data_IF_579392955040
#
_entry.id   IF_579392955040
#
_cell.length_a   1.000
_cell.length_b   1.000
_cell.length_c   1.000
_cell.angle_alpha   90.00
_cell.angle_beta   90.00
_cell.angle_gamma   90.00
#
_symmetry.space_group_name_H-M   'P 1'
#
loop_
_entity.id
_entity.type
_entity.pdbx_description
1 polymer ?
#
# COMPACT_ATOMS: atom_id res chain seq x y z
N UNK A 1 5.96 -9.89 9.74
CA UNK A 1 5.73 -8.76 8.91
C UNK A 1 6.65 -8.14 9.09
N UNK A 2 6.71 -7.48 10.25
CA UNK A 2 7.30 -6.44 10.52
C UNK A 2 9.11 -7.00 10.09
N UNK A 3 9.54 -7.93 10.55
CA UNK A 3 10.94 -8.57 10.81
C UNK A 3 11.51 -8.82 9.40
N UNK A 4 10.57 -9.43 8.49
CA UNK A 4 11.04 -9.09 7.34
C UNK A 4 11.05 -7.83 6.26
N UNK A 5 10.07 -6.91 6.35
CA UNK A 5 10.79 -5.25 6.65
C UNK A 5 11.75 -4.92 6.79
N UNK A 6 12.14 -5.00 8.28
CA UNK A 6 13.12 -4.58 8.95
C UNK A 6 14.47 -5.07 8.18
N UNK A 7 14.45 -6.64 8.17
CA UNK A 7 15.75 -7.53 7.07
C UNK A 7 15.83 -6.69 5.92
N UNK A 8 14.86 -7.08 5.34
CA UNK A 8 14.41 -5.86 4.22
C UNK A 8 15.77 -4.37 3.85
N UNK A 9 15.18 -3.56 4.45
CA UNK A 9 15.86 -2.08 5.01
C UNK A 9 17.19 -2.26 5.62
N UNK A 10 17.44 -3.27 6.40
CA UNK A 10 18.90 -3.33 6.38
C UNK A 10 19.91 -3.97 5.65
N UNK A 11 19.21 -4.96 4.25
CA UNK A 11 19.79 -5.17 3.52
C UNK A 11 20.55 -4.55 2.60
N UNK A 12 19.36 -3.53 2.32
CA UNK A 12 19.35 -2.32 1.16
C UNK A 12 20.32 -1.44 1.66
N UNK A 13 20.44 -1.15 3.38
CA UNK A 13 21.22 0.29 3.83
C UNK A 13 22.86 -0.89 3.87
N UNK A 14 22.78 -1.87 4.10
CA UNK A 14 23.72 -2.36 4.47
C UNK A 14 24.92 -2.55 3.15
N UNK A 15 23.81 -2.39 1.67
CA UNK A 15 24.62 -2.66 0.24
C UNK A 15 25.66 -1.41 -0.44
N UNK A 16 26.77 -1.73 -0.61
CA UNK A 16 28.20 -0.96 -0.81
C UNK A 16 27.21 0.32 -1.62
N UNK A 17 27.01 -0.07 -2.50
CA UNK A 17 26.66 0.28 -3.61
C UNK A 17 24.83 1.09 -3.68
N UNK A 18 24.68 2.49 -3.78
CA UNK A 18 22.86 3.14 -3.77
C UNK A 18 22.52 2.59 -5.17
N UNK A 19 22.39 1.00 -5.12
CA UNK A 19 21.52 0.40 -6.66
C UNK A 19 20.07 0.50 -6.16
N UNK A 20 19.35 0.25 -6.91
CA UNK A 20 17.93 -0.13 -7.02
C UNK A 20 17.96 -1.70 -6.83
N UNK A 21 17.29 -2.23 -6.14
CA UNK A 21 17.01 -3.85 -5.72
C UNK A 21 17.11 -4.82 -6.79
N UNK A 22 16.57 -4.41 -8.52
CA UNK A 22 16.83 -5.36 -9.11
C UNK A 22 18.43 -5.36 -9.21
N UNK A 23 19.62 -4.32 -9.05
CA UNK A 23 21.03 -3.97 -9.52
C UNK A 23 21.68 -4.91 -8.17
N UNK A 24 20.73 -4.44 -7.29
CA UNK A 24 21.68 -5.59 -6.04
C UNK A 24 21.51 -6.81 -6.03
N UNK A 25 20.23 -7.37 -6.53
CA UNK A 25 20.19 -8.71 -7.05
C UNK A 25 20.78 -8.93 -7.69
N UNK A 26 21.31 -8.29 -8.94
CA UNK A 26 22.11 -8.49 -10.28
C UNK A 26 23.62 -9.08 -10.04
N UNK A 27 23.82 -8.23 -9.12
CA UNK A 27 25.21 -8.02 -8.44
C UNK A 27 25.52 -9.64 -7.64
N UNK A 28 23.91 -10.15 -6.97
CA UNK A 28 24.54 -11.51 -6.12
C UNK A 28 24.66 -12.65 -7.14
N UNK A 29 23.73 -12.50 -8.23
CA UNK A 29 22.77 -13.55 -9.31
C UNK A 29 23.49 -13.87 -10.60
N UNK A 30 24.56 -12.63 -10.59
CA UNK A 30 25.06 -12.52 -12.37
C UNK A 30 24.31 -12.22 -13.28
N UNK A 31 24.83 -11.48 -14.13
CA UNK A 31 24.18 -10.62 -15.32
C UNK A 31 22.90 -11.10 -16.10
N UNK A 32 22.83 -12.34 -16.40
CA UNK A 32 22.04 -12.87 -16.78
C UNK A 32 20.71 -13.22 -15.92
N UNK A 33 20.83 -13.89 -15.08
CA UNK A 33 19.64 -13.55 -13.79
C UNK A 33 19.23 -12.86 -13.70
N UNK A 34 19.92 -11.42 -13.50
CA UNK A 34 19.90 -9.85 -13.17
C UNK A 34 18.57 -9.58 -14.46
N UNK A 35 19.01 -9.97 -16.08
CA UNK A 35 18.03 -9.37 -16.94
C UNK A 35 16.54 -10.15 -16.44
N UNK A 36 16.66 -11.42 -16.43
CA UNK A 36 15.17 -12.70 -16.38
C UNK A 36 14.35 -11.77 -14.87
N UNK A 37 15.23 -11.19 -13.85
CA UNK A 37 14.71 -10.86 -12.53
C UNK A 37 14.06 -9.50 -13.01
N UNK A 38 14.72 -8.36 -13.70
CA UNK A 38 14.48 -7.27 -14.02
C UNK A 38 12.93 -7.43 -15.02
N UNK A 39 13.58 -8.45 -16.05
CA UNK A 39 12.19 -8.50 -16.78
C UNK A 39 10.80 -8.86 -16.12
N UNK A 40 11.04 -9.88 -15.12
CA UNK A 40 9.88 -10.18 -14.02
C UNK A 40 9.39 -9.25 -13.53
N UNK A 41 10.57 -8.30 -12.89
CA UNK A 41 9.77 -7.16 -12.34
C UNK A 41 9.17 -6.13 -13.19
N UNK A 42 9.67 -5.54 -14.15
CA UNK A 42 8.95 -5.17 -14.99
C UNK A 42 7.36 -5.48 -15.04
N UNK A 43 7.33 -7.05 -15.73
CA UNK A 43 6.47 -7.39 -16.02
C UNK A 43 5.31 -7.35 -14.53
N UNK A 44 5.62 -7.78 -13.49
CA UNK A 44 5.06 -7.49 -12.18
C UNK A 44 4.49 -5.78 -12.29
N UNK A 45 5.38 -4.92 -12.32
CA UNK A 45 4.91 -3.38 -12.01
C UNK A 45 3.55 -3.22 -12.85
N UNK A 46 3.87 -4.07 -14.52
CA UNK A 46 2.73 -3.55 -15.77
C UNK A 46 1.43 -3.96 -15.05
N UNK A 47 1.19 -4.96 -14.83
CA UNK A 47 0.38 -5.18 -14.11
C UNK A 47 -0.23 -5.35 -12.85
N UNK A 48 0.50 -4.69 -12.05
CA UNK A 48 -0.12 -3.61 -11.00
C UNK A 48 -0.69 -2.59 -11.08
N UNK A 49 0.20 -1.72 -12.41
CA UNK A 49 -0.21 -0.24 -12.93
C UNK A 49 -1.94 -0.50 -13.54
N UNK A 50 -1.94 -1.78 -14.26
CA UNK A 50 -3.12 -2.22 -14.61
C UNK A 50 -4.55 -2.20 -13.47
N UNK A 51 -4.43 -2.92 -12.47
CA UNK A 51 -4.69 -3.28 -11.63
C UNK A 51 -5.66 -2.03 -10.77
N UNK A 52 -4.24 -1.29 -10.31
CA UNK A 52 -4.79 -0.07 -9.77
C UNK A 52 -5.65 0.74 -10.60
N UNK A 53 -5.21 1.20 -11.88
CA UNK A 53 -6.24 1.42 -12.57
C UNK A 53 -7.66 1.21 -12.17
N UNK A 54 -7.65 -0.08 -12.97
CA UNK A 54 -9.19 -0.64 -13.14
C UNK A 54 -10.36 -0.29 -11.82
N UNK A 55 -9.33 -0.62 -10.36
CA UNK A 55 -9.73 -0.26 -9.64
C UNK A 55 -10.29 1.23 -9.40
N UNK A 56 -9.41 2.13 -9.63
CA UNK A 56 -9.58 3.55 -9.54
C UNK A 56 -10.90 3.78 -10.61
N UNK A 57 -10.69 3.57 -11.12
CA UNK A 57 -11.96 3.70 -12.97
C UNK A 57 -13.45 2.85 -12.19
N UNK A 58 -13.09 2.03 -11.50
CA UNK A 58 -14.36 1.18 -10.98
C UNK A 58 -14.90 2.08 -9.58
N UNK A 59 -13.98 2.56 -8.63
CA UNK A 59 -14.33 3.26 -7.42
C UNK A 59 -14.89 4.48 -7.97
N UNK A 60 -14.41 5.46 -9.01
CA UNK A 60 -14.84 6.44 -9.25
C UNK A 60 -16.03 6.62 -10.01
N UNK A 61 -16.42 5.73 -11.04
CA UNK A 61 -17.89 5.34 -11.57
C UNK A 61 -18.72 4.88 -10.42
N UNK A 62 -18.54 4.58 -9.30
CA UNK A 62 -19.26 3.77 -8.43
C UNK A 62 -19.88 5.24 -7.86
N UNK A 63 -18.89 5.98 -7.25
CA UNK A 63 -19.22 7.52 -6.06
C UNK A 63 -19.91 8.14 -7.25
N UNK A 64 -19.60 8.48 -8.32
CA UNK A 64 -20.47 9.30 -9.62
C UNK A 64 -21.60 8.82 -9.77
N UNK A 65 -21.88 7.59 -9.24
CA UNK A 65 -23.14 7.07 -9.95
C UNK A 65 -23.95 7.18 -8.49
N UNK A 66 -23.27 6.61 -7.23
CA UNK A 66 -23.73 6.55 -6.05
C UNK A 66 -23.92 8.66 -5.70
N UNK A 67 -23.22 9.28 -6.15
CA UNK A 67 -23.69 11.38 -5.64
C UNK A 67 -24.57 11.89 -7.15
N UNK A 68 -25.27 10.74 -7.34
CA UNK A 68 -26.22 10.99 -8.71
C UNK A 68 -25.86 12.00 -9.97
N UNK A 69 -24.14 11.94 -10.46
CA UNK A 69 -23.85 12.91 -10.88
C UNK A 69 -23.58 11.85 -12.39
N UNK A 70 -24.43 10.83 -12.26
CA UNK A 70 -24.63 9.78 -13.40
C UNK A 70 -25.45 8.95 -13.76
N UNK A 71 -26.28 8.31 -14.43
CA UNK A 71 -27.38 7.20 -14.75
C UNK A 71 -26.99 5.89 -14.52
N UNK A 72 -26.14 6.02 -14.87
CA UNK A 72 -25.19 4.87 -15.94
C UNK A 72 -23.91 4.87 -15.07
N UNK A 73 -23.59 3.29 -15.07
CA UNK A 73 -22.06 3.27 -14.68
C UNK A 73 -20.97 3.59 -15.97
N UNK A 74 -20.30 4.65 -15.55
CA UNK A 74 -19.07 5.15 -16.55
C UNK A 74 -18.16 4.17 -16.52
N UNK A 75 -17.55 3.11 -15.71
CA UNK A 75 -17.14 2.16 -15.89
C UNK A 75 -17.50 1.12 -17.51
N UNK A 76 -18.48 1.01 -17.72
CA UNK A 76 -18.50 0.35 -19.07
C UNK A 76 -18.51 1.09 -20.20
N UNK A 77 -17.98 2.17 -19.51
CA UNK A 77 -17.41 2.84 -20.99
C UNK A 77 -16.14 2.85 -21.28
N UNK A 78 -15.07 2.21 -21.90
CA UNK A 78 -13.91 1.89 -22.13
C UNK A 78 -13.41 3.53 -22.27
N UNK A 79 -13.80 4.49 -22.55
CA UNK A 79 -13.34 5.56 -23.00
C UNK A 79 -12.76 6.38 -21.13
N UNK A 80 -13.97 6.08 -20.59
CA UNK A 80 -13.59 6.66 -19.32
C UNK A 80 -11.85 6.02 -18.53
N UNK A 81 -12.22 5.00 -18.31
CA UNK A 81 -11.09 4.44 -17.61
C UNK A 81 -9.85 4.56 -18.85
N UNK A 82 -9.32 4.70 -19.76
CA UNK A 82 -8.75 5.77 -20.52
C UNK A 82 -8.66 7.03 -20.57
N UNK A 83 -8.99 7.90 -20.27
CA UNK A 83 -8.96 9.31 -19.83
C UNK A 83 -8.43 9.06 -18.40
N UNK A 84 -9.44 8.70 -17.43
CA UNK A 84 -8.42 8.60 -16.12
C UNK A 84 -7.32 7.70 -16.25
N UNK A 85 -6.81 7.04 -16.53
CA UNK A 85 -5.08 6.38 -16.78
C UNK A 85 -4.44 7.45 -17.44
N UNK A 86 -5.01 8.38 -18.75
CA UNK A 86 -3.97 9.49 -19.07
C UNK A 86 -3.73 10.63 -18.43
N UNK A 87 -4.87 10.67 -17.50
CA UNK A 87 -4.97 11.78 -16.62
C UNK A 87 -3.87 11.51 -15.41
N UNK A 88 -4.06 10.26 -14.91
CA UNK A 88 -3.26 9.54 -13.76
C UNK A 88 -1.56 9.61 -13.83
N UNK A 89 -1.61 9.36 -15.45
CA UNK A 89 0.01 9.76 -15.91
C UNK A 89 0.43 10.67 -16.09
N UNK A 90 -0.48 11.72 -16.68
CA UNK A 90 0.21 13.25 -17.03
C UNK A 90 0.21 13.41 -15.27
N UNK A 91 -0.56 13.77 -14.34
CA UNK A 91 0.22 13.77 -12.87
C UNK A 91 1.56 13.04 -12.55
N UNK A 92 1.34 11.81 -12.68
CA UNK A 92 2.59 11.26 -12.18
C UNK A 92 3.69 11.33 -12.80
N UNK A 93 3.88 12.02 -13.94
CA UNK A 93 4.67 12.71 -15.32
C UNK A 93 4.93 13.89 -14.62
N UNK A 94 4.64 14.61 -13.81
CA UNK A 94 4.84 15.88 -12.70
C UNK A 94 5.81 15.56 -12.03
N UNK A 95 6.97 16.68 -11.75
CA UNK A 95 7.64 16.23 -10.84
C UNK A 95 7.90 15.66 -9.56
N UNK A 96 8.46 14.32 -8.75
CA UNK A 96 8.73 14.35 -7.37
C UNK A 96 7.85 14.89 -6.43
N UNK A 97 7.89 16.48 -6.51
CA UNK A 97 7.82 17.34 -5.43
C UNK A 97 6.08 16.78 -4.87
N UNK A 98 5.12 17.50 -6.46
CA UNK A 98 4.13 17.68 -6.46
C UNK A 98 3.30 16.28 -6.05
N UNK A 99 4.32 15.11 -6.56
CA UNK A 99 3.63 13.61 -5.96
C UNK A 99 3.38 13.36 -4.50
N UNK A 100 4.95 13.90 -4.23
CA UNK A 100 4.83 13.73 -2.60
C UNK A 100 3.50 14.88 -1.87
N UNK A 101 3.65 15.73 -2.25
CA UNK A 101 2.43 16.21 -2.10
C UNK A 101 0.91 16.32 -1.69
N UNK A 102 0.56 15.32 -3.32
CA UNK A 102 -0.48 14.71 -3.65
C UNK A 102 -0.60 13.93 -2.37
N UNK A 103 0.36 12.78 -2.12
CA UNK A 103 0.92 11.43 -1.58
C UNK A 103 0.21 11.94 -0.44
N UNK A 104 1.11 13.08 0.49
CA UNK A 104 0.96 12.93 1.56
C UNK A 104 -0.40 13.41 1.97
N UNK A 105 -1.36 14.61 1.70
CA UNK A 105 -2.64 15.17 1.12
C UNK A 105 -3.41 13.70 1.55
N UNK A 106 -3.33 12.80 0.47
CA UNK A 106 -4.52 11.90 0.48
C UNK A 106 -4.26 11.24 1.57
N UNK A 107 -2.75 10.55 2.35
CA UNK A 107 -2.87 9.82 3.20
C UNK A 107 -3.58 10.28 4.88
N UNK A 108 -3.04 11.69 4.59
CA UNK A 108 -3.76 12.67 5.67
C UNK A 108 -5.12 13.23 5.69
N UNK A 109 -6.11 12.89 4.56
CA UNK A 109 -7.01 12.66 4.45
C UNK A 109 -7.98 11.31 4.79
N UNK A 110 -6.95 10.06 4.14
CA UNK A 110 -8.14 8.86 5.12
C UNK A 110 -7.46 8.88 6.27
N UNK A 111 -6.37 8.86 6.86
CA UNK A 111 -6.04 9.05 8.08
C UNK A 111 -7.18 9.63 9.16
N UNK A 112 -7.87 10.75 8.39
CA UNK A 112 -8.93 11.79 8.99
C UNK A 112 -9.97 10.63 9.33
N UNK A 113 -10.42 10.67 8.39
CA UNK A 113 -11.95 9.87 7.55
C UNK A 113 -11.77 8.33 8.63
N UNK A 114 -10.39 7.32 8.83
CA UNK A 114 -10.52 6.30 9.97
C UNK A 114 -11.15 6.75 11.14
N UNK A 115 -10.50 7.71 11.12
CA UNK A 115 -10.41 8.57 13.11
C UNK A 115 -12.07 8.92 13.00
N UNK A 116 -12.75 9.46 12.22
CA UNK A 116 -13.65 10.48 12.26
C UNK A 116 -14.74 8.67 12.44
N UNK A 117 -14.56 8.00 11.23
CA UNK A 117 -15.79 6.94 11.43
C UNK A 117 -15.35 5.82 12.67
N UNK A 118 -14.41 6.07 13.25
CA UNK A 118 -14.19 5.55 14.59
C UNK A 118 -14.51 6.32 15.64
N UNK A 119 -13.99 7.51 15.62
CA UNK A 119 -14.98 8.74 17.00
C UNK A 119 -16.61 8.45 16.42
N UNK A 120 -17.32 8.33 15.12
CA UNK A 120 -18.36 8.11 15.44
C UNK A 120 -19.11 7.16 15.75
N UNK A 121 -18.32 6.01 15.72
CA UNK A 121 -19.07 4.63 15.86
C UNK A 121 -18.73 4.49 17.32
N UNK A 122 -18.05 5.12 18.89
CA UNK A 122 -17.83 4.71 19.86
C UNK A 122 -19.66 4.66 20.86
N UNK A 123 -20.34 5.38 20.31
CA UNK A 123 -21.50 4.35 20.97
C UNK A 123 -21.90 3.54 20.58
N UNK A 124 -21.60 2.61 19.58
CA UNK A 124 -22.12 1.10 19.14
C UNK A 124 -20.93 0.45 19.53
N UNK A 125 -20.05 0.55 20.54
CA UNK A 125 -18.85 -0.03 21.09
C UNK A 125 -19.61 -0.75 22.19
N UNK A 126 -20.42 -1.97 21.77
CA UNK A 126 -20.96 -2.99 23.24
C UNK A 126 -19.81 -4.55 22.81
N UNK A 127 -18.92 -4.85 24.26
CA UNK A 127 -18.68 -5.64 24.36
C UNK A 127 -18.90 -6.85 23.79
N UNK A 128 -20.21 -7.43 24.00
CA UNK A 128 -20.87 -8.49 23.45
C UNK A 128 -20.77 -8.30 22.18
N UNK A 129 -20.57 -7.70 21.44
CA UNK A 129 -20.53 -8.03 19.86
C UNK A 129 -19.71 -8.47 19.35
N UNK A 130 -18.78 -8.86 20.09
CA UNK A 130 -17.38 -9.58 19.74
C UNK A 130 -17.88 -11.16 19.69
N UNK A 131 -18.10 -11.27 18.52
CA UNK A 131 -18.87 -12.59 17.83
C UNK A 131 -18.20 -13.97 18.88
N UNK A 132 -18.71 -15.29 18.56
CA UNK A 132 -18.05 -16.26 18.88
C UNK A 132 -17.29 -16.86 17.93
N UNK A 133 -15.96 -17.12 18.18
CA UNK A 133 -14.87 -17.58 17.17
C UNK A 133 -15.79 -18.31 16.13
N UNK A 134 -15.75 -18.22 14.73
CA UNK A 134 -16.21 -19.42 13.96
C UNK A 134 -15.31 -20.79 13.98
N UNK A 135 -16.17 -21.88 13.64
CA UNK A 135 -15.89 -23.40 13.87
C UNK A 135 -14.10 -23.10 13.05
N UNK A 136 -12.94 -23.68 13.55
CA UNK A 136 -11.94 -23.86 13.67
C UNK A 136 -11.79 -24.29 11.99
N UNK A 137 -11.90 -25.29 11.41
CA UNK A 137 -11.73 -25.31 10.13
C UNK A 137 -12.33 -24.39 9.37
N UNK A 138 -13.26 -23.80 9.54
CA UNK A 138 -13.80 -22.12 8.32
C UNK A 138 -12.57 -20.89 8.58
N UNK A 139 -12.02 -20.65 9.70
CA UNK A 139 -10.90 -19.81 10.03
C UNK A 139 -9.93 -20.48 9.40
N UNK A 140 -9.15 -21.49 9.49
CA UNK A 140 -8.01 -22.16 8.53
C UNK A 140 -8.45 -21.75 7.34
N UNK A 141 -9.17 -21.89 6.59
CA UNK A 141 -9.44 -22.14 5.32
C UNK A 141 -9.30 -20.56 5.01
N UNK A 142 -10.03 -19.64 5.25
CA UNK A 142 -10.61 -18.58 5.38
C UNK A 142 -9.46 -17.44 5.35
N UNK A 143 -8.49 -17.78 6.70
CA UNK A 143 -6.85 -17.48 6.83
C UNK A 143 -5.92 -17.60 5.81
N UNK A 144 -5.98 -18.86 5.16
CA UNK A 144 -4.92 -19.23 4.05
C UNK A 144 -5.70 -18.56 2.97
N UNK A 145 -6.75 -18.66 2.54
CA UNK A 145 -7.06 -17.95 1.17
C UNK A 145 -6.59 -16.16 1.02
N UNK A 146 -7.05 -15.61 2.66
CA UNK A 146 -6.91 -14.45 2.80
C UNK A 146 -5.06 -13.53 3.07
N UNK A 147 -4.90 -14.41 3.92
CA UNK A 147 -3.43 -14.47 4.13
C UNK A 147 -2.56 -13.95 2.79
N UNK A 148 -2.40 -13.99 1.59
CA UNK A 148 -1.57 -13.58 0.22
C UNK A 148 -1.99 -12.20 0.09
N UNK A 149 -3.72 -11.88 0.19
CA UNK A 149 -3.82 -10.55 0.38
C UNK A 149 -3.57 -9.58 1.60
N UNK A 150 -3.98 -9.80 2.53
CA UNK A 150 -3.70 -9.21 3.74
C UNK A 150 -1.89 -9.01 3.74
N UNK A 151 -0.97 -10.14 3.41
CA UNK A 151 0.47 -9.93 2.85
C UNK A 151 0.76 -8.78 2.32
N UNK A 152 0.19 -8.88 0.84
CA UNK A 152 0.31 -8.34 0.09
C UNK A 152 -0.09 -6.82 0.80
N UNK A 153 -1.19 -6.13 1.17
CA UNK A 153 -2.02 -5.24 1.68
C UNK A 153 -0.98 -4.48 2.38
N UNK A 154 -0.30 -5.05 3.14
CA UNK A 154 0.67 -5.17 4.83
C UNK A 154 2.01 -4.89 4.07
N UNK A 155 2.33 -5.00 3.26
CA UNK A 155 4.27 -5.22 3.03
C UNK A 155 4.10 -4.06 1.72
N UNK A 156 4.91 -2.96 1.96
CA UNK A 156 5.04 -1.52 1.57
C UNK A 156 6.58 -1.57 0.83
N UNK A 157 7.23 -2.98 0.60
CA UNK A 157 8.56 -3.58 0.58
C UNK A 157 8.86 -2.10 -0.39
N UNK A 158 8.13 -2.39 -2.17
CA UNK A 158 8.40 -1.43 -2.92
C UNK A 158 8.89 -0.12 -2.56
N UNK A 159 7.89 0.30 -1.51
CA UNK A 159 8.50 1.95 -1.55
C UNK A 159 9.28 1.99 -0.06
N UNK A 160 9.85 1.25 0.60
CA UNK A 160 11.04 1.33 1.00
C UNK A 160 12.18 1.03 0.57
N UNK A 161 12.30 0.66 -1.11
CA UNK A 161 13.59 0.71 -1.53
C UNK A 161 13.68 2.21 -2.14
N UNK A 162 13.11 3.09 -2.50
CA UNK A 162 13.24 4.30 -2.81
C UNK A 162 13.73 4.99 -1.99
N UNK A 163 12.41 4.82 -0.24
CA UNK A 163 12.36 5.83 0.77
C UNK A 163 14.45 5.74 1.34
N UNK A 164 14.24 4.16 1.84
CA UNK A 164 15.88 3.93 1.67
C UNK A 164 17.16 4.68 0.99
N UNK A 165 16.69 4.48 -0.27
CA UNK A 165 17.80 5.19 -1.34
C UNK A 165 17.96 6.57 -1.22
N UNK A 166 16.66 7.47 -1.17
CA UNK A 166 16.18 8.93 -1.18
C UNK A 166 17.40 9.37 0.56
N UNK A 167 17.53 8.40 1.80
CA UNK A 167 17.66 8.83 3.24
C UNK A 167 19.48 8.83 2.86
N UNK A 168 19.48 8.24 1.99
CA UNK A 168 21.23 7.44 2.02
C UNK A 168 21.56 8.34 0.60
N UNK A 169 21.34 9.23 -0.41
CA UNK A 169 21.48 10.52 -0.95
C UNK A 169 22.04 11.48 -0.19
N UNK A 170 21.11 11.82 0.80
CA UNK A 170 20.75 12.74 1.74
C UNK A 170 21.81 12.51 3.33
N UNK A 171 22.37 11.82 3.12
CA UNK A 171 22.95 11.37 4.58
C UNK A 171 24.51 10.90 4.19
N UNK A 172 25.43 11.63 4.52
CA UNK A 172 26.85 11.14 4.43
C UNK A 172 27.29 9.87 5.33
N UNK A 173 26.45 9.94 6.17
CA UNK A 173 26.85 8.30 7.05
C UNK A 173 25.90 7.22 7.23
N UNK A 174 26.22 6.38 6.69
CA UNK A 174 25.24 5.00 6.26
C UNK A 174 24.45 4.70 7.47
N UNK A 175 25.14 4.64 8.65
CA UNK A 175 24.39 4.13 10.02
C UNK A 175 23.49 5.59 10.64
N UNK A 176 23.60 6.38 10.02
CA UNK A 176 22.41 7.88 10.01
C UNK A 176 21.06 7.92 9.09
N UNK A 177 21.68 7.34 7.89
CA UNK A 177 20.44 6.88 6.92
C UNK A 177 19.59 5.59 7.63
N UNK A 178 20.51 4.38 7.84
CA UNK A 178 19.68 3.40 8.68
C UNK A 178 18.83 3.51 9.44
N UNK A 179 19.71 4.31 10.26
CA UNK A 179 18.27 4.97 11.63
C UNK A 179 16.99 5.41 11.33
N UNK A 180 17.41 6.10 10.44
CA UNK A 180 16.00 7.22 10.10
C UNK A 180 14.98 6.30 8.84
N UNK A 181 15.62 5.41 8.32
CA UNK A 181 14.66 5.10 7.66
C UNK A 181 14.12 3.46 8.57
N UNK A 182 14.79 3.04 9.49
CA UNK A 182 13.71 2.40 10.26
C UNK A 182 13.12 3.00 11.27
N UNK A 183 13.67 4.34 11.60
CA UNK A 183 12.18 5.13 12.20
C UNK A 183 11.15 5.43 11.82
N UNK A 184 11.30 6.16 10.19
CA UNK A 184 10.26 6.12 9.30
C UNK A 184 9.59 4.62 9.26
N UNK A 185 10.00 3.64 9.04
CA UNK A 185 9.12 2.52 8.63
C UNK A 185 8.23 1.98 10.33
N UNK A 186 9.07 2.01 11.21
CA UNK A 186 8.33 1.67 12.37
C UNK A 186 7.48 2.59 13.14
N UNK A 187 7.49 4.24 12.44
CA UNK A 187 6.12 4.99 12.76
C UNK A 187 5.48 4.60 11.41
N UNK A 188 5.28 3.98 10.11
CA UNK A 188 4.35 3.57 9.55
C UNK A 188 3.33 2.65 9.72
N UNK A 189 4.29 1.38 10.27
CA UNK A 189 4.07 0.16 11.04
C UNK A 189 2.67 0.84 11.65
N UNK A 190 3.28 1.54 13.26
CA UNK A 190 2.23 1.94 14.48
C UNK A 190 1.15 2.48 13.62
N UNK A 191 1.04 3.59 12.68
CA UNK A 191 0.05 4.04 12.12
C UNK A 191 -1.00 2.85 11.74
N UNK A 192 -0.09 2.42 10.43
CA UNK A 192 -1.01 1.05 9.76
C UNK A 192 -1.72 0.22 11.02
N UNK A 193 -0.79 -0.44 11.88
CA UNK A 193 -1.50 -1.18 12.93
C UNK A 193 -2.90 -0.43 13.64
N UNK A 194 -2.48 0.94 14.59
CA UNK A 194 -3.58 1.62 14.70
C UNK A 194 -4.99 1.87 13.43
N UNK A 195 -4.55 1.96 12.26
CA UNK A 195 -5.54 2.62 11.47
C UNK A 195 -6.73 1.24 11.23
N UNK A 196 -5.76 -0.26 11.03
CA UNK A 196 -5.98 -1.52 10.79
C UNK A 196 -7.19 -2.00 12.06
N UNK A 197 -6.44 -1.44 13.21
CA UNK A 197 -7.46 -2.23 14.41
C UNK A 197 -8.86 -1.31 14.18
N UNK A 198 -8.36 0.13 14.52
CA UNK A 198 -10.24 1.18 14.29
C UNK A 198 -10.42 0.36 13.04
N UNK A 199 -10.22 -0.24 11.79
CA UNK A 199 -11.27 -0.48 10.81
C UNK A 199 -11.93 -2.12 10.98
N UNK A 200 -11.42 -3.07 12.06
CA UNK A 200 -11.17 -3.60 12.14
C UNK A 200 -12.86 -3.74 13.56
N UNK A 201 -12.64 -2.90 13.95
CA UNK A 201 -13.58 -2.30 15.15
C UNK A 201 -14.80 -2.47 14.30
N UNK A 202 -14.63 -1.35 13.29
CA UNK A 202 -15.64 -0.77 12.74
C UNK A 202 -16.67 -1.55 11.97
N UNK A 203 -16.19 -2.84 10.95
CA UNK A 203 -16.14 -3.91 10.22
C UNK A 203 -17.37 -4.98 11.41
N UNK A 204 -16.69 -5.09 12.44
CA UNK A 204 -16.89 -5.94 13.47
C UNK A 204 -18.55 -5.13 13.74
N UNK A 205 -18.65 -3.94 14.11
CA UNK A 205 -19.83 -3.40 14.67
C UNK A 205 -21.06 -3.69 13.43
N UNK A 206 -20.36 -3.37 12.06
CA UNK A 206 -21.38 -3.48 10.64
C UNK A 206 -21.75 -4.28 10.97
N UNK A 207 -21.31 -5.31 10.63
CA UNK A 207 -21.94 -7.50 10.71
C UNK A 207 -22.52 -7.64 11.81
N UNK A 208 -23.03 -7.05 12.82
CA UNK A 208 -23.70 -7.18 13.93
C UNK A 208 -24.61 -6.87 14.20
N UNK A 209 -25.74 -6.20 13.22
CA UNK A 209 -27.16 -5.77 12.63
C UNK A 209 -27.39 -6.80 11.87
#
# INVERSE_FOLDING_TARGET
MYLFQRLFINTLAESPECKDYPSVITGYLGKNWGILLGALYFVMLVIWMFVYSTAITNDSASYLQTFGVTDSLLSENPFYGLILICALVAISSRGEQLLFKLSSFMVMTKLLVVAALGLSMIGMWHLYNVGALPPAGRLIKEAIITLPFTLTSILFIQTLSPMVISYRSRNQNREVARHKALRAMNIAFGVLFCTVFFLCDLLHISNGT
#
